data_IF_486866975652
#
_entry.id   IF_486866975652
#
_cell.length_a   1.000
_cell.length_b   1.000
_cell.length_c   1.000
_cell.angle_alpha   90.00
_cell.angle_beta   90.00
_cell.angle_gamma   90.00
#
_symmetry.space_group_name_H-M   'P 1'
#
loop_
_entity.id
_entity.type
_entity.pdbx_description
1 polymer ?
#
# COMPACT_ATOMS: atom_id res chain seq x y z
N UNK A 1 14.94 -5.74 16.54
CA UNK A 1 14.62 -5.12 17.52
C UNK A 1 15.78 -4.74 18.63
N UNK A 2 15.28 -3.92 19.49
CA UNK A 2 16.82 -4.05 20.85
C UNK A 2 15.79 -4.77 21.86
N UNK A 3 17.03 -5.43 22.54
CA UNK A 3 16.59 -6.11 23.66
C UNK A 3 18.20 -5.95 24.44
N UNK A 4 17.32 -6.15 25.87
CA UNK A 4 18.50 -6.11 27.07
C UNK A 4 18.51 -7.82 27.79
N UNK A 5 19.37 -8.57 27.89
CA UNK A 5 19.70 -9.60 28.33
C UNK A 5 20.60 -9.48 29.37
N UNK A 6 19.88 -10.38 30.71
CA UNK A 6 20.77 -10.28 31.67
C UNK A 6 21.18 -11.69 31.38
N UNK A 7 22.67 -12.02 31.49
CA UNK A 7 23.45 -13.49 31.70
C UNK A 7 24.14 -13.45 33.06
N UNK A 8 23.23 -14.65 33.95
CA UNK A 8 23.69 -14.54 35.25
C UNK A 8 25.07 -13.92 35.61
N UNK A 9 25.70 -15.12 34.93
CA UNK A 9 27.51 -14.84 35.22
C UNK A 9 28.11 -13.80 34.17
N UNK A 10 27.82 -13.22 33.49
CA UNK A 10 28.67 -12.56 32.62
C UNK A 10 28.20 -11.08 32.64
N UNK A 11 27.44 -10.49 33.27
CA UNK A 11 27.00 -9.10 33.24
C UNK A 11 25.74 -8.89 32.59
N UNK A 12 25.61 -7.85 32.14
CA UNK A 12 24.29 -6.86 31.45
C UNK A 12 24.82 -6.63 29.62
N UNK A 13 23.95 -7.56 28.73
CA UNK A 13 24.30 -7.35 27.35
C UNK A 13 23.45 -6.75 26.33
N UNK A 14 23.49 -5.60 25.75
CA UNK A 14 22.37 -5.53 24.74
C UNK A 14 22.38 -6.29 23.21
N UNK A 15 21.21 -6.71 23.46
CA UNK A 15 20.97 -7.77 21.74
C UNK A 15 20.64 -6.42 20.93
N UNK A 16 20.89 -6.69 19.89
CA UNK A 16 20.82 -5.92 18.64
C UNK A 16 20.21 -7.20 17.65
N UNK A 17 19.35 -7.46 17.50
CA UNK A 17 18.34 -8.74 16.72
C UNK A 17 18.21 -7.76 14.98
N UNK A 18 18.66 -8.28 14.38
CA UNK A 18 18.55 -7.49 12.81
C UNK A 18 17.94 -8.90 11.91
N UNK A 19 16.98 -8.81 11.34
CA UNK A 19 16.19 -9.70 11.01
C UNK A 19 15.66 -9.35 9.48
N UNK A 20 16.18 -9.99 8.47
CA UNK A 20 15.53 -9.71 7.16
C UNK A 20 16.11 -10.79 6.24
N UNK A 21 14.98 -10.89 5.49
CA UNK A 21 14.72 -12.46 4.70
C UNK A 21 15.03 -13.80 4.74
N UNK A 22 14.75 -13.99 6.35
CA UNK A 22 15.03 -15.02 7.24
C UNK A 22 15.91 -15.56 8.17
N UNK A 23 17.23 -14.48 7.38
CA UNK A 23 17.86 -14.68 8.32
C UNK A 23 18.24 -13.44 9.65
N UNK A 24 18.57 -13.79 10.65
CA UNK A 24 18.50 -12.96 12.00
C UNK A 24 20.31 -12.85 12.83
N UNK A 25 20.65 -11.72 12.77
CA UNK A 25 21.67 -11.29 12.76
C UNK A 25 21.84 -10.48 14.65
N UNK A 26 22.76 -11.44 15.47
CA UNK A 26 22.57 -10.88 16.94
C UNK A 26 24.06 -10.71 17.31
N UNK A 27 23.98 -9.50 17.42
CA UNK A 27 25.37 -8.70 17.68
C UNK A 27 25.35 -8.21 19.08
N UNK A 28 25.72 -8.96 20.53
CA UNK A 28 26.32 -8.79 21.68
C UNK A 28 26.71 -7.41 22.15
N UNK A 29 26.58 -6.78 22.44
CA UNK A 29 27.48 -5.36 23.31
C UNK A 29 27.06 -6.23 24.75
N UNK A 30 28.70 -5.90 25.19
CA UNK A 30 28.68 -6.34 27.06
C UNK A 30 29.21 -4.86 27.83
N UNK A 31 28.19 -4.68 28.31
CA UNK A 31 28.41 -3.19 29.01
C UNK A 31 29.02 -2.88 29.97
N UNK A 32 28.93 -4.19 30.89
CA UNK A 32 29.97 -3.89 32.31
C UNK A 32 29.47 -5.57 33.24
N UNK A 33 30.65 -6.03 33.57
CA UNK A 33 30.70 -7.38 34.96
C UNK A 33 29.98 -7.18 36.17
N UNK A 34 29.80 -5.85 36.50
CA UNK A 34 29.15 -5.46 37.99
C UNK A 34 27.86 -4.93 37.73
N UNK A 35 26.85 -5.62 38.12
CA UNK A 35 25.94 -4.80 37.82
C UNK A 35 24.61 -4.29 39.34
N UNK A 36 25.14 -2.92 39.33
CA UNK A 36 24.31 -2.03 39.67
C UNK A 36 22.72 -2.27 39.76
N UNK A 37 21.36 -2.53 40.64
CA UNK A 37 20.64 -2.83 39.74
C UNK A 37 19.63 -1.15 39.42
N UNK A 38 20.30 -0.18 40.44
CA UNK A 38 20.13 1.27 40.04
C UNK A 38 20.68 1.69 38.45
N UNK A 39 21.68 1.28 37.77
CA UNK A 39 22.28 1.48 36.64
C UNK A 39 21.58 0.71 35.28
N UNK A 40 21.13 -0.93 35.93
CA UNK A 40 19.71 -1.65 35.12
C UNK A 40 18.62 -1.02 34.82
N UNK A 41 17.65 -0.28 35.79
CA UNK A 41 16.84 0.53 35.55
C UNK A 41 16.96 1.55 34.56
N UNK A 42 17.85 2.40 34.39
CA UNK A 42 18.34 3.97 33.83
C UNK A 42 18.59 3.21 32.51
N UNK A 43 19.32 2.38 32.36
CA UNK A 43 19.65 1.86 30.89
C UNK A 43 18.49 0.96 29.98
N UNK A 44 17.50 0.51 30.98
CA UNK A 44 16.73 -0.59 30.40
C UNK A 44 15.43 0.57 29.46
N UNK A 45 15.29 2.17 30.46
CA UNK A 45 14.68 3.17 30.21
C UNK A 45 15.18 3.96 29.25
N UNK A 46 16.48 3.82 28.88
CA UNK A 46 17.11 4.86 28.05
C UNK A 46 17.25 3.73 26.15
N UNK A 47 16.92 2.71 26.76
CA UNK A 47 17.16 1.58 25.80
C UNK A 47 15.40 1.70 24.64
N UNK A 48 14.32 2.00 25.50
CA UNK A 48 12.84 2.55 24.96
C UNK A 48 13.11 3.41 24.49
N UNK A 49 13.90 4.71 25.12
CA UNK A 49 13.80 6.50 24.10
C UNK A 49 14.58 6.11 23.08
N UNK A 50 15.81 5.50 22.65
CA UNK A 50 16.68 4.72 21.30
C UNK A 50 15.51 4.41 20.61
N UNK A 51 14.93 3.19 20.93
CA UNK A 51 14.38 2.44 19.80
C UNK A 51 13.10 3.44 19.19
N UNK A 52 12.38 4.19 20.05
CA UNK A 52 11.37 5.36 19.76
C UNK A 52 12.31 6.57 18.55
N UNK A 53 13.27 6.76 18.91
CA UNK A 53 14.04 8.28 18.20
C UNK A 53 14.65 7.17 16.78
N UNK A 54 15.21 6.02 17.05
CA UNK A 54 15.68 5.37 15.86
C UNK A 54 14.48 5.07 14.96
N UNK A 55 13.56 4.36 15.56
CA UNK A 55 12.31 4.15 14.56
C UNK A 55 11.74 5.00 13.94
N UNK A 56 11.69 6.11 14.72
CA UNK A 56 10.91 7.43 13.94
C UNK A 56 12.21 7.98 13.02
N UNK A 57 13.21 7.73 12.97
CA UNK A 57 13.93 8.56 11.84
C UNK A 57 14.09 7.31 10.53
N UNK A 58 13.99 5.82 11.20
CA UNK A 58 14.19 4.60 9.95
C UNK A 58 12.90 5.14 9.16
N UNK A 59 11.71 5.78 9.70
CA UNK A 59 10.87 5.78 9.03
C UNK A 59 10.40 6.84 8.07
N UNK A 60 11.02 7.81 9.17
CA UNK A 60 11.20 9.13 7.79
C UNK A 60 12.05 9.20 7.05
N UNK A 61 13.64 8.51 6.81
CA UNK A 61 14.12 7.81 5.27
C UNK A 61 13.88 7.20 4.79
N UNK A 62 12.81 6.23 5.33
CA UNK A 62 12.34 5.33 4.26
C UNK A 62 10.66 5.56 3.68
N UNK A 63 10.18 6.60 4.49
CA UNK A 63 8.95 6.56 3.90
C UNK A 63 8.62 8.10 4.24
N UNK A 64 9.35 9.12 2.66
CA UNK A 64 8.81 10.34 2.44
C UNK A 64 7.77 10.66 2.02
N UNK A 65 6.86 9.87 2.71
CA UNK A 65 5.08 9.97 2.02
C UNK A 65 3.96 10.81 3.29
N UNK A 66 4.42 11.08 4.43
CA UNK A 66 3.73 11.15 5.21
C UNK A 66 4.08 12.18 6.64
N UNK A 67 4.89 13.39 6.10
CA UNK A 67 5.18 14.88 7.03
C UNK A 67 4.51 15.62 6.16
N UNK A 68 3.34 16.06 5.66
CA UNK A 68 2.85 17.60 5.47
C UNK A 68 1.42 17.31 5.72
N UNK A 69 0.66 16.68 6.40
CA UNK A 69 -0.44 17.63 7.28
C UNK A 69 -0.70 18.57 7.81
N UNK A 70 0.07 19.55 7.30
CA UNK A 70 0.03 21.18 7.66
C UNK A 70 -0.35 22.09 6.55
N UNK A 71 -1.02 21.58 5.72
CA UNK A 71 -0.83 22.83 4.28
C UNK A 71 -2.17 22.72 4.06
N UNK A 72 -3.01 23.47 4.08
CA UNK A 72 -4.31 24.02 2.85
C UNK A 72 -4.77 22.89 2.02
N UNK A 73 -5.72 22.58 2.80
CA UNK A 73 -6.66 21.03 1.85
C UNK A 73 -7.93 21.98 0.88
N UNK A 74 -7.62 22.44 -0.16
CA UNK A 74 -8.16 22.31 -1.44
C UNK A 74 -7.17 22.18 -2.67
N UNK A 75 -6.27 21.81 -2.90
CA UNK A 75 -5.43 21.27 -3.89
C UNK A 75 -5.06 19.80 -3.95
N UNK A 76 -5.73 19.08 -3.09
CA UNK A 76 -4.77 17.82 -3.03
C UNK A 76 -5.42 16.71 -3.54
N UNK A 77 -6.77 16.68 -3.65
CA UNK A 77 -7.31 15.21 -3.94
C UNK A 77 -6.81 14.68 -5.29
N UNK A 78 -7.13 15.47 -6.31
CA UNK A 78 -6.83 15.37 -7.83
C UNK A 78 -5.44 14.76 -7.91
N UNK A 79 -5.04 15.15 -8.09
CA UNK A 79 -3.44 14.98 -7.78
C UNK A 79 -3.08 13.65 -7.14
N UNK A 80 -3.21 13.60 -5.79
CA UNK A 80 -3.06 12.42 -4.86
C UNK A 80 -3.60 11.02 -5.76
N UNK A 81 -4.95 11.40 -6.37
CA UNK A 81 -5.39 10.06 -7.39
C UNK A 81 -4.20 10.03 -8.33
N UNK A 82 -3.86 10.83 -9.47
CA UNK A 82 -3.60 10.93 -10.17
C UNK A 82 -1.80 10.36 -9.89
N UNK A 83 -1.32 10.37 -9.06
CA UNK A 83 -0.18 10.27 -8.46
C UNK A 83 -0.16 8.55 -8.19
N UNK A 84 -1.21 8.41 -7.33
CA UNK A 84 -1.71 7.24 -7.36
C UNK A 84 -1.98 6.22 -8.42
N UNK A 85 -2.58 6.85 -9.26
CA UNK A 85 -2.44 5.99 -10.45
C UNK A 85 -1.49 5.65 -11.40
N UNK A 86 -0.19 6.92 -11.11
CA UNK A 86 1.08 6.34 -12.11
C UNK A 86 1.86 5.31 -10.97
N UNK A 87 1.76 5.06 -9.55
CA UNK A 87 2.40 4.49 -9.19
C UNK A 87 1.72 2.79 -9.35
N UNK A 88 0.66 2.93 -9.44
CA UNK A 88 -0.26 1.40 -10.09
C UNK A 88 0.46 1.25 -11.33
N UNK A 89 0.56 1.75 -12.46
CA UNK A 89 0.80 1.55 -13.43
C UNK A 89 2.23 1.39 -13.58
N UNK A 90 3.06 1.99 -12.68
CA UNK A 90 4.40 1.39 -12.64
C UNK A 90 5.10 -0.19 -11.91
N UNK A 91 4.15 -0.27 -10.65
CA UNK A 91 3.82 -1.90 -10.42
C UNK A 91 3.58 -2.42 -10.91
N UNK A 92 2.70 -2.32 -11.77
CA UNK A 92 1.93 -3.44 -13.00
C UNK A 92 3.31 -3.49 -13.39
N UNK A 93 3.94 -2.48 -14.64
CA UNK A 93 4.94 -3.19 -15.56
C UNK A 93 5.89 -3.29 -14.85
N UNK A 94 6.46 -3.44 -13.57
CA UNK A 94 7.69 -4.61 -12.89
C UNK A 94 6.66 -5.85 -12.28
N UNK A 95 5.62 -5.95 -12.41
CA UNK A 95 4.90 -7.11 -11.65
C UNK A 95 4.87 -8.22 -13.13
N UNK A 96 4.68 -7.67 -14.32
CA UNK A 96 4.94 -8.21 -16.04
C UNK A 96 5.68 -9.03 -15.93
N UNK A 97 6.97 -8.52 -15.43
CA UNK A 97 8.30 -9.83 -16.03
C UNK A 97 7.99 -10.81 -15.14
N UNK A 98 7.78 -10.92 -13.60
CA UNK A 98 7.31 -11.76 -12.86
C UNK A 98 6.21 -12.87 -13.13
N UNK A 99 5.30 -11.87 -13.56
CA UNK A 99 3.43 -12.89 -14.06
C UNK A 99 4.12 -13.21 -15.51
N UNK A 100 4.93 -13.05 -16.24
CA UNK A 100 4.99 -13.80 -17.54
C UNK A 100 5.64 -15.11 -16.88
N UNK A 101 6.85 -14.99 -16.33
CA UNK A 101 7.78 -16.07 -15.64
C UNK A 101 6.90 -17.36 -15.52
N UNK A 102 5.78 -16.66 -14.09
CA UNK A 102 5.24 -17.59 -13.75
C UNK A 102 3.91 -17.99 -14.12
N UNK A 103 3.45 -17.65 -15.24
CA UNK A 103 2.80 -17.96 -16.40
C UNK A 103 3.12 -19.06 -17.24
N UNK A 104 4.68 -19.08 -17.74
CA UNK A 104 5.08 -19.98 -18.58
C UNK A 104 5.71 -21.37 -17.27
N UNK A 105 6.07 -20.87 -16.35
CA UNK A 105 6.11 -22.01 -15.70
C UNK A 105 4.97 -22.84 -15.04
N UNK A 106 4.11 -22.07 -14.94
CA UNK A 106 2.35 -22.87 -14.37
C UNK A 106 1.91 -23.43 -15.64
N UNK A 107 1.80 -23.07 -16.67
CA UNK A 107 2.21 -23.68 -18.44
C UNK A 107 2.48 -24.93 -18.67
N UNK A 108 4.10 -24.77 -18.41
CA UNK A 108 4.72 -26.71 -18.43
C UNK A 108 4.38 -27.08 -17.45
N UNK A 109 3.39 -27.14 -16.68
CA UNK A 109 3.15 -27.94 -15.46
C UNK A 109 1.79 -28.56 -15.85
N UNK A 110 0.74 -28.13 -16.84
CA UNK A 110 0.07 -27.74 -16.78
C UNK A 110 -1.02 -27.19 -15.78
N UNK A 111 -0.48 -26.45 -15.13
CA UNK A 111 -0.86 -25.78 -13.89
C UNK A 111 -2.03 -24.70 -14.47
N UNK A 112 -2.47 -23.49 -13.01
CA UNK A 112 -3.39 -22.55 -12.90
C UNK A 112 -2.82 -21.60 -13.89
N UNK A 113 -3.38 -20.98 -15.25
CA UNK A 113 -2.80 -20.01 -15.95
C UNK A 113 -4.11 -18.91 -16.15
N UNK A 114 -4.09 -17.66 -16.14
CA UNK A 114 -4.77 -16.80 -16.02
C UNK A 114 -4.73 -16.26 -17.27
N UNK A 115 -5.76 -16.49 -18.18
CA UNK A 115 -6.00 -16.30 -19.56
C UNK A 115 -6.49 -14.46 -19.54
N UNK A 116 -7.51 -14.48 -19.03
CA UNK A 116 -8.11 -12.43 -19.12
C UNK A 116 -8.93 -12.44 -17.47
N UNK A 117 -8.33 -11.54 -16.77
CA UNK A 117 -9.20 -11.02 -15.53
C UNK A 117 -9.87 -9.64 -15.64
N UNK A 118 -10.88 -9.55 -15.69
CA UNK A 118 -11.18 -8.22 -16.25
C UNK A 118 -12.44 -7.55 -14.94
N UNK A 119 -11.87 -6.48 -14.49
CA UNK A 119 -13.01 -5.80 -13.78
C UNK A 119 -14.16 -4.70 -14.30
N UNK A 120 -15.46 -5.22 -14.26
CA UNK A 120 -16.53 -4.40 -14.65
C UNK A 120 -17.51 -4.21 -13.86
N UNK A 121 -17.27 -2.58 -13.71
CA UNK A 121 -18.29 -1.79 -12.61
C UNK A 121 -19.94 -1.33 -13.83
N UNK A 122 -20.74 -1.47 -13.05
CA UNK A 122 -21.68 -1.34 -13.70
C UNK A 122 -21.75 0.29 -14.10
N UNK A 123 -21.73 0.38 -15.52
CA UNK A 123 -22.21 1.45 -16.01
C UNK A 123 -20.72 2.29 -16.52
N UNK A 124 -19.42 1.95 -15.77
CA UNK A 124 -18.61 1.67 -16.28
C UNK A 124 -16.93 1.58 -17.14
N UNK A 125 -15.62 1.85 -17.08
CA UNK A 125 -14.86 1.16 -17.86
C UNK A 125 -14.46 -0.03 -17.32
N UNK A 126 -13.80 -0.83 -18.14
CA UNK A 126 -13.52 -2.08 -17.61
C UNK A 126 -11.94 -2.07 -17.29
N UNK A 127 -11.65 -2.41 -16.85
CA UNK A 127 -10.12 -2.58 -16.26
C UNK A 127 -9.17 -4.42 -16.49
N UNK A 128 -8.31 -4.17 -16.90
CA UNK A 128 -7.50 -5.90 -16.79
C UNK A 128 -6.59 -5.64 -15.69
N UNK A 129 -7.11 -6.82 -15.54
CA UNK A 129 -6.61 -7.61 -13.79
C UNK A 129 -5.61 -8.71 -14.44
N UNK A 130 -5.55 -9.06 -15.66
CA UNK A 130 -4.74 -10.65 -15.67
C UNK A 130 -3.07 -10.72 -15.08
N UNK A 131 -2.32 -9.46 -15.69
CA UNK A 131 -0.91 -9.38 -14.85
C UNK A 131 -0.69 -9.90 -13.23
N UNK A 132 -1.81 -9.14 -12.90
CA UNK A 132 -1.97 -8.98 -10.86
C UNK A 132 -2.63 -9.95 -10.68
N UNK A 133 -3.39 -10.53 -11.01
CA UNK A 133 -3.62 -11.87 -10.58
C UNK A 133 -2.42 -13.05 -11.28
N UNK A 134 -2.01 -13.56 -12.28
CA UNK A 134 -1.33 -14.02 -12.69
C UNK A 134 0.26 -14.10 -11.87
N UNK A 135 0.54 -12.66 -11.59
CA UNK A 135 1.42 -12.58 -10.33
C UNK A 135 1.40 -13.53 -9.14
N UNK A 136 0.34 -13.67 -8.17
CA UNK A 136 -0.54 -14.18 -7.61
C UNK A 136 -0.54 -15.76 -7.69
N UNK A 137 -1.01 -16.21 -8.32
CA UNK A 137 -0.36 -17.59 -9.00
C UNK A 137 0.87 -18.53 -8.52
N UNK A 138 0.42 -19.52 -7.75
CA UNK A 138 1.96 -20.07 -7.61
C UNK A 138 1.25 -21.47 -6.90
N UNK A 139 2.03 -22.97 -7.21
CA UNK A 139 1.59 -24.08 -7.65
C UNK A 139 0.30 -24.35 -7.67
N UNK A 140 -0.22 -23.99 -8.73
CA UNK A 140 -1.39 -24.19 -9.71
C UNK A 140 -2.26 -23.49 -8.89
N UNK A 141 -2.04 -22.62 -7.63
CA UNK A 141 -3.14 -21.99 -6.71
C UNK A 141 -3.34 -20.41 -7.19
N UNK A 142 -3.97 -19.64 -6.93
CA UNK A 142 -4.19 -18.41 -6.83
C UNK A 142 -4.24 -18.29 -5.15
N UNK A 143 -3.40 -17.23 -4.58
CA UNK A 143 -2.81 -17.38 -3.50
C UNK A 143 -2.69 -15.33 -3.15
N UNK A 144 -4.47 -15.21 -3.16
CA UNK A 144 -4.63 -13.71 -2.74
C UNK A 144 -4.45 -13.92 -0.68
N UNK A 145 -3.58 -12.36 -0.46
CA UNK A 145 -4.08 -12.21 0.86
C UNK A 145 -5.32 -12.06 1.21
N UNK A 146 -5.39 -12.33 2.70
CA UNK A 146 -6.99 -11.97 3.65
C UNK A 146 -7.28 -10.67 3.56
N UNK A 147 -5.99 -9.57 3.48
CA UNK A 147 -6.35 -8.04 3.73
C UNK A 147 -7.07 -7.82 2.01
N UNK A 148 -7.77 -6.13 2.27
CA UNK A 148 -8.47 -5.56 1.55
C UNK A 148 -7.41 -5.80 0.32
N UNK A 149 -8.05 -6.02 -1.14
CA UNK A 149 -8.06 -6.16 -2.33
C UNK A 149 -7.21 -4.82 -2.74
N UNK A 150 -7.94 -3.82 -2.42
CA UNK A 150 -6.96 -2.24 -2.50
C UNK A 150 -5.61 -1.82 -1.89
N UNK A 151 -5.53 -2.78 -1.08
CA UNK A 151 -4.41 -2.65 -0.85
C UNK A 151 -2.78 -3.71 -1.55
N UNK A 152 -3.34 -4.08 -2.26
CA UNK A 152 -2.51 -5.36 -3.11
C UNK A 152 -1.92 -4.79 -3.91
N UNK A 153 -0.68 -4.93 -4.28
CA UNK A 153 0.38 -4.40 -4.89
C UNK A 153 -0.34 -4.87 -6.81
N UNK A 154 0.00 -3.75 -7.50
CA UNK A 154 -0.76 -3.94 -8.85
C UNK A 154 -2.39 -3.64 -8.74
N UNK A 155 -3.01 -3.54 -7.56
CA UNK A 155 -4.53 -3.50 -7.50
C UNK A 155 -4.79 -1.91 -6.94
N UNK A 156 -5.45 -1.18 -7.12
CA UNK A 156 -6.26 0.07 -6.90
C UNK A 156 -7.59 0.19 -6.57
N UNK A 157 -8.08 1.05 -6.10
CA UNK A 157 -9.19 1.62 -5.50
C UNK A 157 -10.26 2.06 -7.09
N UNK A 158 -10.97 0.91 -7.95
CA UNK A 158 -11.72 1.10 -8.71
C UNK A 158 -12.93 1.80 -7.88
N UNK A 159 -13.52 1.79 -7.17
CA UNK A 159 -14.84 2.92 -6.81
C UNK A 159 -14.13 4.09 -6.20
N UNK A 160 -12.97 4.44 -5.91
CA UNK A 160 -12.73 6.08 -5.78
C UNK A 160 -12.74 6.54 -7.24
N UNK A 161 -12.00 6.24 -8.50
CA UNK A 161 -11.97 6.50 -9.58
C UNK A 161 -13.39 6.73 -9.93
N UNK A 162 -14.37 5.90 -9.69
CA UNK A 162 -15.88 6.32 -10.20
C UNK A 162 -16.80 7.72 -9.29
N UNK A 163 -16.10 7.81 -8.15
CA UNK A 163 -16.18 9.43 -7.43
C UNK A 163 -16.07 10.01 -7.90
N UNK A 164 -15.11 10.28 -8.27
CA UNK A 164 -14.33 11.16 -9.16
C UNK A 164 -14.18 11.53 -10.28
N UNK A 165 -14.76 10.72 -11.02
CA UNK A 165 -15.56 11.05 -12.40
C UNK A 165 -17.11 11.21 -12.44
N UNK A 166 -18.22 11.15 -11.14
CA UNK A 166 -19.39 11.11 -11.67
C UNK A 166 -19.34 13.10 -10.99
N UNK A 167 -18.82 13.47 -10.03
CA UNK A 167 -18.16 15.03 -9.74
C UNK A 167 -17.66 15.37 -10.51
N UNK A 168 -16.98 15.36 -11.75
CA UNK A 168 -16.81 15.70 -13.11
C UNK A 168 -17.53 15.93 -14.25
N UNK A 169 -18.64 14.69 -14.02
CA UNK A 169 -19.97 14.68 -14.75
C UNK A 169 -20.87 15.26 -14.70
N UNK A 170 -21.31 15.94 -13.15
CA UNK A 170 -22.00 16.20 -12.75
C UNK A 170 -22.22 18.06 -12.50
N UNK A 171 -21.25 18.54 -13.16
CA UNK A 171 -20.05 20.21 -13.90
C UNK A 171 -20.13 20.23 -14.92
N UNK A 172 -21.28 20.01 -15.70
CA UNK A 172 -21.47 19.95 -16.85
C UNK A 172 -22.27 21.66 -17.05
N UNK A 173 -21.25 22.59 -16.46
CA UNK A 173 -21.65 23.87 -17.35
C UNK A 173 -20.50 24.61 -17.70
N UNK A 174 -20.50 24.71 -18.70
CA UNK A 174 -19.36 25.19 -19.61
C UNK A 174 -17.79 25.78 -18.60
N UNK A 175 -16.60 25.28 -18.87
CA UNK A 175 -15.23 25.40 -19.08
C UNK A 175 -15.13 25.62 -20.65
N UNK A 176 -15.77 27.05 -21.81
CA UNK A 176 -14.68 27.52 -22.25
C UNK A 176 -13.36 28.03 -21.35
N UNK A 177 -12.14 27.72 -22.19
CA UNK A 177 -10.95 28.45 -22.30
C UNK A 177 -10.53 29.46 -21.06
N UNK A 178 -9.45 28.58 -20.41
CA UNK A 178 -8.53 29.24 -19.56
C UNK A 178 -8.28 30.59 -19.68
N UNK A 179 -8.69 31.46 -18.77
CA UNK A 179 -8.51 33.44 -18.65
C UNK A 179 -8.99 33.50 -17.27
N UNK A 180 -7.66 33.63 -16.36
CA UNK A 180 -7.33 34.24 -15.28
C UNK A 180 -8.50 35.43 -14.59
N UNK A 181 -9.45 34.90 -13.81
CA UNK A 181 -10.38 35.82 -13.93
C UNK A 181 -11.60 35.05 -12.56
N UNK A 182 -10.70 34.14 -11.97
CA UNK A 182 -11.56 33.63 -10.99
C UNK A 182 -11.10 34.30 -9.38
N UNK A 183 -10.69 35.03 -9.21
CA UNK A 183 -10.04 35.58 -8.24
C UNK A 183 -11.07 36.76 -7.14
N UNK A 184 -12.23 36.44 -8.41
CA UNK A 184 -13.11 38.30 -7.42
C UNK A 184 -14.23 37.61 -7.08
N UNK A 185 -15.76 36.54 -7.23
CA UNK A 185 -16.67 36.31 -6.81
C UNK A 185 -17.13 34.91 -6.51
N UNK A 186 -17.21 34.45 -4.90
CA UNK A 186 -18.76 34.21 -5.17
C UNK A 186 -18.77 34.07 -3.71
N UNK A 187 -19.65 34.42 -2.77
CA UNK A 187 -20.22 34.19 -1.78
C UNK A 187 -21.07 33.37 -1.80
N UNK A 188 -20.80 32.51 -0.65
CA UNK A 188 -21.79 31.06 0.13
C UNK A 188 -23.07 30.82 -0.71
N UNK A 189 -23.14 29.42 -0.90
CA UNK A 189 -24.57 28.93 -0.48
C UNK A 189 -23.92 27.24 -0.32
N UNK A 190 -24.28 26.63 0.84
CA UNK A 190 -24.17 25.27 1.15
C UNK A 190 -25.13 24.95 1.05
N UNK A 191 -25.59 24.34 -0.56
CA UNK A 191 -26.54 23.66 -0.98
C UNK A 191 -26.06 22.03 -0.96
N UNK A 192 -26.43 21.09 -0.13
CA UNK A 192 -26.45 20.05 0.58
C UNK A 192 -26.96 18.78 -0.60
N UNK A 193 -26.21 18.30 -1.94
CA UNK A 193 -26.82 17.77 -2.55
C UNK A 193 -27.64 16.34 -2.04
N UNK A 194 -28.75 16.77 -2.44
CA UNK A 194 -30.02 15.40 -2.23
C UNK A 194 -29.20 14.06 -2.46
N UNK A 195 -29.23 13.24 -2.14
CA UNK A 195 -28.18 11.48 -1.83
C UNK A 195 -29.37 10.98 -2.45
N UNK A 196 -29.72 11.53 -4.00
CA UNK A 196 -30.67 10.11 -4.39
C UNK A 196 -29.42 8.83 -4.14
N UNK A 197 -30.05 7.60 -3.33
CA UNK A 197 -29.33 6.44 -3.39
C UNK A 197 -29.26 5.92 -4.05
N UNK A 198 -28.39 6.09 -5.01
CA UNK A 198 -27.41 5.31 -6.19
C UNK A 198 -26.94 4.40 -5.28
N UNK A 199 -27.68 3.29 -5.70
CA UNK A 199 -26.72 1.78 -5.17
C UNK A 199 -25.58 1.86 -5.59
N UNK A 200 -24.36 1.90 -5.38
CA UNK A 200 -22.85 1.80 -6.30
C UNK A 200 -23.20 0.36 -5.97
N UNK A 201 -23.13 -0.44 -7.64
CA UNK A 201 -22.96 -1.62 -7.80
C UNK A 201 -21.71 -2.11 -7.43
N UNK A 202 -21.84 -2.95 -7.09
CA UNK A 202 -20.10 -3.53 -6.36
C UNK A 202 -19.47 -4.02 -7.65
N UNK A 203 -18.07 -3.77 -7.81
CA UNK A 203 -17.52 -3.97 -9.08
C UNK A 203 -17.50 -5.54 -9.02
N UNK A 204 -17.33 -6.14 -9.97
CA UNK A 204 -17.52 -7.92 -10.55
C UNK A 204 -16.37 -8.05 -11.41
N UNK A 205 -15.34 -8.87 -10.89
CA UNK A 205 -13.87 -9.06 -10.81
C UNK A 205 -14.47 -10.64 -12.00
N UNK A 206 -14.57 -10.65 -13.37
CA UNK A 206 -14.76 -12.04 -14.24
C UNK A 206 -13.31 -12.26 -14.50
N UNK A 207 -12.94 -13.61 -14.19
CA UNK A 207 -11.52 -14.41 -13.94
C UNK A 207 -12.18 -15.63 -15.37
N UNK A 208 -11.55 -15.57 -16.79
CA UNK A 208 -11.31 -16.60 -17.54
C UNK A 208 -9.84 -17.71 -16.86
N UNK A 209 -9.58 -18.68 -16.73
CA UNK A 209 -8.53 -19.04 -16.59
C UNK A 209 -8.20 -20.70 -17.34
N UNK A 210 -7.31 -21.24 -17.41
CA UNK A 210 -7.24 -22.83 -18.03
C UNK A 210 -6.21 -23.31 -16.78
N UNK A 211 -6.88 -24.42 -16.37
CA UNK A 211 -6.42 -25.55 -15.52
C UNK A 211 -6.58 -26.69 -16.00
N UNK A 212 -5.79 -28.00 -15.55
CA UNK A 212 -6.03 -29.58 -16.25
C UNK A 212 -6.10 -29.75 -14.70
N UNK A 213 -7.13 -30.43 -14.38
CA UNK A 213 -7.01 -31.29 -13.04
C UNK A 213 -6.38 -32.59 -13.75
N UNK A 214 -4.54 -32.96 -12.95
CA UNK A 214 -4.27 -34.25 -13.27
C UNK A 214 -4.87 -35.61 -12.60
#
# INVERSE_FOLDING_TARGET
SIGVKLHSLEGLAWLFKLERGGVSFHVPIMMCTSVDPLLTIIVSSASILIDDIIGGLIKRKFNPENLDEGGNSNESGYEQHQRAITNAKMQIRLMEKQALNKRKIEEKKDGLVILNATYTVDGGDTLDASTQLQFWVGNSQLKLPASSKKFMLGFYDVTGFMRLQHVAKGSTLGYYKLGLFDLLFRKKRVSEPKSSNEVISQPILTVRYKFRDG
#
